data_IF_661918619051
#
_entry.id   IF_661918619051
#
_cell.length_a   1.000
_cell.length_b   1.000
_cell.length_c   1.000
_cell.angle_alpha   90.00
_cell.angle_beta   90.00
_cell.angle_gamma   90.00
#
_symmetry.space_group_name_H-M   'P 1'
#
loop_
_entity.id
_entity.type
_entity.pdbx_description
1 polymer ?
#
# COMPACT_ATOMS: atom_id res chain seq x y z
N UNK A 1 19.87 7.50 30.77
CA UNK A 1 19.35 5.87 30.12
C UNK A 1 19.10 5.78 28.69
N UNK A 2 20.37 5.58 28.10
CA UNK A 2 21.03 5.80 26.60
C UNK A 2 19.66 5.22 25.96
N UNK A 3 18.82 5.41 25.06
CA UNK A 3 17.53 4.72 24.25
C UNK A 3 18.77 4.58 23.22
N UNK A 4 19.26 3.23 22.96
CA UNK A 4 19.79 3.09 21.29
C UNK A 4 19.07 3.14 20.39
N UNK A 5 18.68 3.74 19.60
CA UNK A 5 18.01 4.53 18.48
C UNK A 5 18.50 3.26 17.09
N UNK A 6 17.65 2.21 17.24
CA UNK A 6 17.48 1.47 15.98
C UNK A 6 17.84 1.83 15.10
N UNK A 7 18.54 1.61 14.08
CA UNK A 7 19.40 2.34 12.42
C UNK A 7 17.34 2.08 11.87
N UNK A 8 16.65 3.32 11.07
CA UNK A 8 15.33 3.08 10.79
C UNK A 8 15.20 2.03 9.39
N UNK A 9 14.51 1.22 9.73
CA UNK A 9 14.10 0.48 8.85
C UNK A 9 13.73 0.88 7.08
N UNK A 10 14.11 0.10 6.41
CA UNK A 10 13.77 1.07 5.14
C UNK A 10 13.45 0.01 3.98
N UNK A 11 12.30 -0.13 3.25
CA UNK A 11 11.75 -0.84 2.97
C UNK A 11 10.74 -0.53 1.35
N UNK A 12 11.36 -1.05 0.25
CA UNK A 12 10.89 -0.80 -0.79
C UNK A 12 10.06 -1.64 -1.30
N UNK A 13 8.67 -1.56 -1.91
CA UNK A 13 7.70 -2.08 -1.90
C UNK A 13 7.00 -1.38 -3.79
N UNK A 14 6.21 -2.21 -4.33
CA UNK A 14 5.31 -1.70 -5.59
C UNK A 14 4.05 -2.96 -5.09
N UNK A 15 3.24 -1.43 -4.69
CA UNK A 15 1.92 -2.46 -4.12
C UNK A 15 1.50 -2.51 -5.05
N UNK A 16 1.78 -3.38 -5.82
CA UNK A 16 0.76 -4.15 -6.77
C UNK A 16 0.09 -5.83 -6.85
N UNK A 17 -1.26 -6.06 -6.74
CA UNK A 17 -1.73 -7.61 -6.44
C UNK A 17 -0.60 -8.31 -7.40
N UNK A 18 -0.84 -8.23 -8.64
CA UNK A 18 0.26 -9.19 -10.13
C UNK A 18 2.05 -8.47 -9.96
N UNK A 19 2.72 -9.07 -9.03
CA UNK A 19 3.88 -8.90 -9.02
C UNK A 19 4.93 -9.40 -10.37
N UNK A 20 4.03 -10.51 -10.57
CA UNK A 20 5.15 -11.30 -11.76
C UNK A 20 4.81 -10.66 -13.08
N UNK A 21 3.65 -9.94 -13.30
CA UNK A 21 3.31 -8.91 -14.71
C UNK A 21 4.47 -7.88 -15.00
N UNK A 22 5.47 -8.47 -15.75
CA UNK A 22 6.54 -8.16 -16.36
C UNK A 22 5.91 -6.62 -17.35
N UNK A 23 4.91 -6.80 -17.89
CA UNK A 23 4.58 -5.39 -18.47
C UNK A 23 3.66 -4.55 -17.74
N UNK A 24 3.02 -4.48 -16.85
CA UNK A 24 2.60 -3.82 -15.63
C UNK A 24 3.35 -3.10 -14.95
N UNK A 25 4.01 -4.10 -14.17
CA UNK A 25 5.09 -3.96 -12.94
C UNK A 25 6.38 -2.61 -13.07
N UNK A 26 7.37 -2.34 -14.62
CA UNK A 26 7.67 -1.13 -15.07
C UNK A 26 6.61 0.26 -14.72
N UNK A 27 4.97 0.28 -14.74
CA UNK A 27 4.80 1.31 -14.97
C UNK A 27 3.67 1.41 -13.38
N UNK A 28 4.28 0.32 -12.18
CA UNK A 28 3.91 0.48 -10.82
C UNK A 28 5.15 1.25 -9.93
N UNK A 29 4.51 2.29 -9.52
CA UNK A 29 5.32 3.31 -8.71
C UNK A 29 5.87 2.23 -7.75
N UNK A 30 7.04 2.74 -6.84
CA UNK A 30 8.11 2.18 -5.99
C UNK A 30 7.54 3.29 -4.80
N UNK A 31 7.31 2.61 -3.80
CA UNK A 31 7.14 3.34 -2.46
C UNK A 31 8.21 2.55 -0.92
N UNK A 32 8.66 3.34 -0.45
CA UNK A 32 9.76 3.57 0.55
C UNK A 32 8.85 3.77 1.90
N UNK A 33 8.93 3.12 2.49
CA UNK A 33 8.64 2.34 4.03
C UNK A 33 9.80 2.65 4.49
N UNK A 34 9.72 3.55 5.68
CA UNK A 34 10.64 3.87 6.68
C UNK A 34 10.51 4.06 8.10
N UNK A 35 10.60 3.14 8.64
CA UNK A 35 10.32 2.97 9.70
C UNK A 35 11.31 3.81 10.86
N UNK A 36 11.39 4.59 11.61
CA UNK A 36 11.91 5.81 12.67
C UNK A 36 11.27 7.08 12.89
N UNK A 37 12.58 7.82 13.97
CA UNK A 37 11.65 8.97 14.46
C UNK A 37 11.18 9.95 13.64
N UNK A 38 10.08 10.24 14.17
CA UNK A 38 9.43 11.10 13.35
C UNK A 38 9.63 11.64 12.32
N UNK A 39 9.02 11.32 10.62
CA UNK A 39 9.00 11.82 9.56
C UNK A 39 8.66 13.49 9.64
N UNK A 40 8.97 14.03 8.26
CA UNK A 40 8.24 15.52 8.53
C UNK A 40 7.17 15.72 8.99
N UNK A 41 6.80 16.89 9.87
CA UNK A 41 6.00 17.43 10.80
C UNK A 41 4.25 17.10 10.07
N UNK A 42 3.76 16.35 10.30
CA UNK A 42 1.93 15.75 9.65
C UNK A 42 1.33 16.86 10.14
N UNK A 43 0.28 16.91 9.20
CA UNK A 43 -0.77 17.74 9.81
C UNK A 43 -2.16 16.78 10.22
N UNK A 44 -1.36 15.57 9.88
CA UNK A 44 -2.87 14.54 10.22
C UNK A 44 -1.99 13.26 10.76
N UNK A 45 -2.58 12.20 11.74
CA UNK A 45 -1.79 11.24 11.74
C UNK A 45 -2.78 10.16 12.19
N UNK A 46 -2.86 9.06 11.97
CA UNK A 46 -4.03 7.82 12.07
C UNK A 46 -3.38 6.73 13.20
N UNK A 47 -4.02 6.47 13.79
CA UNK A 47 -3.92 5.09 14.85
C UNK A 47 -4.27 3.64 14.07
N UNK A 48 -4.97 3.92 12.75
CA UNK A 48 -5.14 2.55 11.98
C UNK A 48 -4.74 2.15 11.41
N UNK A 49 -4.33 1.06 10.87
CA UNK A 49 -3.85 0.23 9.85
C UNK A 49 -3.93 1.00 8.20
N UNK A 50 -2.91 1.52 7.77
CA UNK A 50 -2.45 1.84 6.28
C UNK A 50 -2.80 0.59 5.11
N UNK A 51 -3.64 0.44 4.45
CA UNK A 51 -3.49 0.06 3.09
C UNK A 51 -3.67 0.34 2.07
N UNK A 52 -1.91 0.53 1.79
CA UNK A 52 -1.44 0.98 0.39
C UNK A 52 -1.60 0.12 -0.83
N UNK A 53 -1.93 0.56 -1.99
CA UNK A 53 -2.13 -0.08 -3.29
C UNK A 53 -1.55 1.04 -4.90
N UNK A 54 -1.81 0.42 -5.57
CA UNK A 54 -1.70 1.17 -6.96
C UNK A 54 -2.09 0.89 -7.61
N UNK A 55 -3.58 1.48 -8.44
CA UNK A 55 -4.17 0.89 -9.82
C UNK A 55 -3.36 1.43 -11.01
N UNK A 56 -2.38 2.04 -11.02
CA UNK A 56 -2.17 2.91 -12.28
C UNK A 56 -1.41 1.97 -12.94
N UNK A 57 -1.11 0.67 -13.02
CA UNK A 57 -0.52 -0.37 -13.99
C UNK A 57 -1.97 -0.40 -15.08
N UNK A 58 -3.42 -0.70 -15.07
CA UNK A 58 -4.23 -1.26 -15.70
C UNK A 58 -5.21 -0.22 -16.39
N UNK A 59 -4.69 1.29 -16.06
CA UNK A 59 -5.56 2.04 -16.99
C UNK A 59 -5.24 2.46 -18.14
N UNK A 60 -4.04 2.40 -18.66
CA UNK A 60 -3.23 3.01 -19.82
C UNK A 60 -3.74 1.99 -21.06
N UNK A 61 -4.81 0.49 -20.78
CA UNK A 61 -4.88 -0.11 -22.19
C UNK A 61 -6.37 -0.94 -21.90
N UNK A 62 -6.35 -0.76 -20.29
CA UNK A 62 -7.71 -2.02 -20.47
C UNK A 62 -8.77 -1.06 -19.46
N UNK A 63 -10.53 -1.74 -19.57
CA UNK A 63 -11.06 -0.36 -19.36
C UNK A 63 -11.33 -0.91 -17.75
N UNK A 64 -12.05 0.33 -16.75
CA UNK A 64 -11.88 0.01 -15.56
C UNK A 64 -12.51 -0.99 -15.19
N UNK A 65 -13.30 -1.64 -15.37
CA UNK A 65 -13.93 -2.62 -15.36
C UNK A 65 -12.67 -3.65 -15.22
N UNK A 66 -11.34 -4.00 -15.26
CA UNK A 66 -10.77 -5.01 -14.84
C UNK A 66 -9.97 -4.58 -13.67
N UNK A 67 -9.69 -3.18 -12.96
CA UNK A 67 -9.22 -2.78 -11.92
C UNK A 67 -10.51 -2.93 -10.65
N UNK A 68 -11.53 -3.13 -11.13
CA UNK A 68 -12.54 -3.67 -10.07
C UNK A 68 -12.66 -5.18 -9.73
N UNK A 69 -12.48 -6.07 -10.81
CA UNK A 69 -12.53 -7.71 -10.90
C UNK A 69 -11.04 -8.48 -10.55
N UNK A 70 -10.08 -8.08 -10.78
CA UNK A 70 -8.58 -8.36 -10.76
C UNK A 70 -8.27 -7.58 -9.96
N UNK A 71 -8.91 -6.54 -9.11
CA UNK A 71 -7.86 -5.47 -8.42
C UNK A 71 -8.72 -5.49 -7.06
N UNK A 72 -9.64 -4.16 -6.90
CA UNK A 72 -10.21 -4.10 -5.72
C UNK A 72 -10.79 -5.13 -4.98
N UNK A 73 -11.74 -5.69 -5.81
CA UNK A 73 -12.83 -6.57 -5.05
C UNK A 73 -11.87 -7.69 -4.68
N UNK A 74 -10.57 -8.50 -4.96
CA UNK A 74 -9.91 -9.39 -3.90
C UNK A 74 -9.28 -8.79 -3.22
N UNK A 75 -8.98 -7.51 -3.14
CA UNK A 75 -8.58 -6.75 -2.25
C UNK A 75 -8.89 -6.32 -0.94
N UNK A 76 -10.31 -6.20 -1.03
CA UNK A 76 -11.24 -5.90 0.15
C UNK A 76 -11.88 -7.17 0.94
N UNK A 77 -11.89 -8.32 -0.19
CA UNK A 77 -11.87 -9.65 0.56
C UNK A 77 -11.02 -10.05 1.25
N UNK A 78 -9.62 -9.56 1.02
CA UNK A 78 -8.48 -9.74 1.62
C UNK A 78 -8.54 -9.35 2.72
N UNK A 79 -8.57 -7.87 2.54
CA UNK A 79 -8.75 -6.85 3.70
C UNK A 79 -9.80 -7.02 5.36
N UNK A 80 -10.99 -7.65 4.71
CA UNK A 80 -11.76 -8.51 5.45
C UNK A 80 -11.35 -9.55 5.88
N UNK A 81 -10.61 -10.47 5.39
CA UNK A 81 -10.25 -11.52 6.03
C UNK A 81 -9.06 -11.89 6.69
N UNK A 82 -8.34 -10.68 6.86
CA UNK A 82 -6.99 -10.17 7.58
C UNK A 82 -7.11 -9.47 8.96
N UNK A 83 -8.21 -8.45 8.77
CA UNK A 83 -8.46 -7.73 9.76
C UNK A 83 -9.53 -7.97 10.33
N UNK A 84 -10.63 -7.30 11.47
CA UNK A 84 -11.42 -7.91 12.86
C UNK A 84 -12.63 -7.10 11.60
N UNK A 85 -13.83 -7.17 11.33
CA UNK A 85 -14.52 -7.21 10.28
C UNK A 85 -15.17 -5.58 10.96
N UNK A 86 -14.59 -4.90 12.09
CA UNK A 86 -15.14 -3.50 12.52
C UNK A 86 -13.66 -2.55 12.37
N UNK A 87 -12.50 -3.10 12.17
CA UNK A 87 -11.29 -2.42 12.00
C UNK A 87 -11.09 -1.51 11.07
N UNK A 88 -10.89 0.03 10.88
CA UNK A 88 -11.09 0.74 10.04
C UNK A 88 -9.53 0.75 9.68
N UNK A 89 -9.36 1.35 8.75
CA UNK A 89 -8.05 1.43 7.68
C UNK A 89 -8.30 2.64 7.05
N UNK A 90 -7.13 2.99 6.83
CA UNK A 90 -6.54 4.44 5.71
C UNK A 90 -6.46 3.76 4.65
N UNK A 91 -7.06 4.07 3.09
CA UNK A 91 -6.83 3.94 1.93
C UNK A 91 -5.48 4.91 1.38
N UNK A 92 -4.24 4.62 1.01
CA UNK A 92 -3.22 5.03 0.51
C UNK A 92 -2.55 4.41 -1.29
N UNK A 93 -3.47 5.38 -1.80
CA UNK A 93 -3.22 4.81 -3.78
C UNK A 93 -2.60 6.10 -4.40
N UNK A 94 -2.09 5.26 -5.52
CA UNK A 94 -1.67 6.17 -6.44
C UNK A 94 -1.46 5.44 -7.50
#
# INVERSE_FOLDING_TARGET
>A
MSSSAQPPAVENIQPYPRKFDGFIMPNIKNFTLTSGPGGPPCEVQHDVPALVFSAGGLIRRRNFYHIFDDGLIPLFITVNTIFRPDQEFVIVAS
#
